data_IF_224391780226
#
_entry.id   IF_224391780226
#
_cell.length_a   1.000
_cell.length_b   1.000
_cell.length_c   1.000
_cell.angle_alpha   90.00
_cell.angle_beta   90.00
_cell.angle_gamma   90.00
#
_symmetry.space_group_name_H-M   'P 1'
#
loop_
_entity.id
_entity.type
_entity.pdbx_description
1 polymer ?
#
# COMPACT_ATOMS: atom_id res chain seq x y z
N UNK A 1 90.69 1.14 41.63
CA UNK A 1 90.06 0.50 40.15
C UNK A 1 88.98 -0.68 39.80
N UNK A 2 88.80 -1.28 41.01
CA UNK A 2 87.56 -2.53 41.37
C UNK A 2 86.35 -2.00 41.56
N UNK A 3 86.27 -1.04 41.96
CA UNK A 3 84.72 -0.08 42.32
C UNK A 3 84.26 0.61 41.35
N UNK A 4 84.82 1.11 40.20
CA UNK A 4 84.39 1.58 39.26
C UNK A 4 83.68 0.49 37.81
N UNK A 5 84.31 -0.85 38.22
CA UNK A 5 84.25 -1.13 37.02
C UNK A 5 82.41 -2.09 37.59
N UNK A 6 82.42 -2.43 38.72
CA UNK A 6 81.61 -3.07 39.61
C UNK A 6 80.24 -1.66 39.05
N UNK A 7 80.27 0.07 39.29
CA UNK A 7 79.09 0.66 39.09
C UNK A 7 79.09 0.42 37.93
N UNK A 8 79.83 0.38 36.64
CA UNK A 8 79.61 0.35 35.42
C UNK A 8 78.77 -0.59 35.07
N UNK A 9 79.12 -2.37 35.36
CA UNK A 9 78.20 -3.27 35.40
C UNK A 9 76.84 -3.14 35.97
N UNK A 10 76.94 -2.30 36.41
CA UNK A 10 74.99 -2.43 37.71
C UNK A 10 74.58 -1.03 36.60
N UNK A 11 75.35 -0.22 36.17
CA UNK A 11 74.38 0.95 35.07
C UNK A 11 73.78 -0.13 33.79
N UNK A 12 75.01 -1.00 33.20
CA UNK A 12 74.73 -1.71 31.75
C UNK A 12 73.34 -2.68 32.48
N UNK A 13 73.47 -3.60 33.46
CA UNK A 13 72.57 -4.48 33.71
C UNK A 13 71.02 -2.85 33.65
N UNK A 14 71.01 -2.14 34.32
CA UNK A 14 69.59 -1.51 34.85
C UNK A 14 69.44 -1.04 33.31
N UNK A 15 70.43 -0.79 32.66
CA UNK A 15 69.84 -0.06 30.83
C UNK A 15 69.23 -1.22 30.31
N UNK A 16 69.58 -2.36 30.54
CA UNK A 16 69.07 -3.44 29.98
C UNK A 16 68.01 -3.72 30.41
N UNK A 17 67.42 -3.85 31.36
CA UNK A 17 66.43 -4.04 32.27
C UNK A 17 65.35 -3.30 32.30
N UNK A 18 65.72 -1.51 31.98
CA UNK A 18 64.75 -0.62 31.57
C UNK A 18 64.37 -0.81 29.94
N UNK A 19 65.46 -1.48 29.48
CA UNK A 19 65.16 -1.17 27.37
C UNK A 19 63.94 -2.15 27.26
N UNK A 20 64.28 -4.08 28.45
CA UNK A 20 63.23 -5.13 28.15
C UNK A 20 61.83 -4.69 28.70
N UNK A 21 61.85 -3.71 29.93
CA UNK A 21 60.62 -3.53 30.63
C UNK A 21 59.78 -2.64 29.53
N UNK A 22 60.23 -1.33 28.87
CA UNK A 22 59.61 -0.55 27.46
C UNK A 22 59.15 -1.48 26.36
N UNK A 23 60.39 -2.18 25.95
CA UNK A 23 59.68 -3.34 24.75
C UNK A 23 58.69 -4.19 25.11
N UNK A 24 58.22 -4.83 26.62
CA UNK A 24 57.13 -5.19 26.70
C UNK A 24 55.97 -4.47 26.73
N UNK A 25 56.18 -3.51 27.41
CA UNK A 25 54.99 -2.37 27.39
C UNK A 25 54.34 -1.56 26.06
N UNK A 26 55.65 -1.53 25.22
CA UNK A 26 55.35 -1.19 23.97
C UNK A 26 54.54 -2.18 23.21
N UNK A 27 54.61 -3.42 23.29
CA UNK A 27 54.37 -4.66 22.84
C UNK A 27 53.24 -4.50 23.43
N UNK A 28 52.80 -4.59 24.47
CA UNK A 28 51.53 -4.97 25.11
C UNK A 28 50.75 -3.80 24.63
N UNK A 29 50.83 -2.53 24.27
CA UNK A 29 49.98 -1.42 23.77
C UNK A 29 49.77 -1.53 22.43
N UNK A 30 50.90 -1.94 21.88
CA UNK A 30 50.57 -2.62 20.01
C UNK A 30 49.61 -3.42 20.21
N UNK A 31 49.51 -4.58 20.72
CA UNK A 31 48.58 -5.79 20.77
C UNK A 31 47.50 -5.50 21.34
N UNK A 32 47.11 -4.65 22.26
CA UNK A 32 45.89 -3.97 22.16
C UNK A 32 44.94 -2.60 21.53
N UNK A 33 45.89 -2.53 20.73
CA UNK A 33 45.32 -1.56 19.74
C UNK A 33 44.82 -2.13 18.62
N UNK A 34 46.11 -3.25 18.07
CA UNK A 34 45.51 -4.38 17.13
C UNK A 34 44.14 -5.10 17.38
N UNK A 35 43.91 -5.29 18.55
CA UNK A 35 42.85 -6.14 18.91
C UNK A 35 41.57 -4.90 18.86
N UNK A 36 41.60 -3.72 19.11
CA UNK A 36 40.49 -2.99 18.88
C UNK A 36 40.21 -3.03 17.64
N UNK A 37 41.26 -2.81 16.84
CA UNK A 37 40.98 -2.44 15.26
C UNK A 37 40.42 -3.60 14.78
N UNK A 38 40.94 -4.70 15.04
CA UNK A 38 40.27 -6.22 14.58
C UNK A 38 38.78 -6.22 14.85
N UNK A 39 38.32 -6.20 15.97
CA UNK A 39 37.35 -5.73 16.79
C UNK A 39 36.01 -5.03 16.28
N UNK A 40 36.90 -3.56 16.04
CA UNK A 40 35.82 -2.85 15.18
C UNK A 40 35.59 -2.77 14.05
N UNK A 41 36.51 -3.73 13.47
CA UNK A 41 36.43 -4.14 11.53
C UNK A 41 35.16 -5.38 11.83
N UNK A 42 35.57 -6.50 12.54
CA UNK A 42 33.94 -7.20 12.98
C UNK A 42 33.03 -7.26 13.36
N UNK A 43 32.45 -5.84 13.90
CA UNK A 43 31.07 -5.25 14.43
C UNK A 43 31.00 -4.87 13.19
N UNK A 44 32.08 -3.74 12.54
CA UNK A 44 31.57 -3.13 11.22
C UNK A 44 30.74 -3.84 9.87
N UNK A 45 31.66 -5.46 9.83
CA UNK A 45 31.15 -6.56 8.63
C UNK A 45 29.55 -6.84 9.58
N UNK A 46 29.49 -7.00 10.53
CA UNK A 46 28.23 -8.03 11.03
C UNK A 46 26.99 -7.08 10.73
N UNK A 47 27.35 -5.48 11.16
CA UNK A 47 26.41 -4.36 10.85
C UNK A 47 25.89 -4.20 9.93
N UNK A 48 27.24 -4.11 8.47
CA UNK A 48 26.72 -4.56 6.81
C UNK A 48 25.92 -5.51 6.60
N UNK A 49 26.22 -6.50 7.32
CA UNK A 49 25.38 -7.92 6.93
C UNK A 49 23.96 -7.78 7.17
N UNK A 50 23.76 -7.39 8.42
CA UNK A 50 22.46 -6.98 9.10
C UNK A 50 21.42 -6.28 8.08
N UNK A 51 22.31 -4.85 7.95
CA UNK A 51 21.39 -4.09 6.80
C UNK A 51 21.39 -4.00 5.10
N UNK A 52 22.05 -5.33 4.90
CA UNK A 52 21.80 -5.71 3.45
C UNK A 52 20.59 -6.77 3.94
N UNK A 53 20.77 -7.42 4.77
CA UNK A 53 19.19 -8.32 4.87
C UNK A 53 17.89 -7.76 5.21
N UNK A 54 18.09 -7.28 5.44
CA UNK A 54 16.92 -6.13 6.19
C UNK A 54 16.62 -5.27 4.54
N UNK A 55 17.30 -4.83 4.16
CA UNK A 55 16.91 -3.97 2.83
C UNK A 55 16.59 -5.22 1.73
N UNK A 56 16.56 -5.99 1.56
CA UNK A 56 16.65 -7.35 0.70
C UNK A 56 15.32 -7.88 1.39
N UNK A 57 15.04 -7.37 2.56
CA UNK A 57 13.17 -8.15 3.54
C UNK A 57 12.28 -7.22 2.93
N UNK A 58 12.69 -6.07 2.85
CA UNK A 58 12.46 -5.20 2.76
C UNK A 58 11.91 -4.41 1.15
N UNK A 59 12.84 -5.07 0.27
CA UNK A 59 12.21 -5.02 -1.41
C UNK A 59 11.57 -6.17 -1.78
N UNK A 60 11.88 -7.30 -1.09
CA UNK A 60 10.66 -8.45 -1.21
C UNK A 60 8.98 -8.05 -0.68
N UNK A 61 9.35 -7.66 0.65
CA UNK A 61 7.95 -7.16 0.92
C UNK A 61 7.46 -6.19 0.20
N UNK A 62 7.87 -4.80 -0.48
CA UNK A 62 7.57 -3.90 -1.41
C UNK A 62 7.21 -4.62 -2.81
N UNK A 63 7.76 -5.75 -3.60
CA UNK A 63 7.13 -6.32 -4.24
C UNK A 63 6.45 -7.02 -4.38
N UNK A 64 6.06 -7.63 -3.07
CA UNK A 64 4.44 -9.01 -2.71
C UNK A 64 3.42 -7.70 -3.10
N UNK A 65 3.75 -6.86 -2.25
CA UNK A 65 2.49 -5.24 -2.02
C UNK A 65 2.57 -5.09 -3.14
N UNK A 66 2.97 -4.81 -4.16
CA UNK A 66 3.21 -4.24 -5.29
C UNK A 66 2.46 -4.86 -6.61
N UNK A 67 2.48 -6.43 -6.71
CA UNK A 67 2.11 -7.47 -6.73
C UNK A 67 0.33 -7.93 -6.40
N UNK A 68 0.26 -7.76 -5.64
CA UNK A 68 -1.54 -7.69 -4.80
C UNK A 68 -1.74 -6.74 -5.49
N UNK A 69 -1.62 -5.48 -5.60
CA UNK A 69 -2.50 -4.10 -5.85
C UNK A 69 -2.72 -4.50 -7.43
N UNK A 70 -1.54 -4.70 -8.25
CA UNK A 70 -1.71 -5.05 -9.46
C UNK A 70 -3.17 -6.16 -9.55
N UNK A 71 -2.87 -6.73 -9.11
CA UNK A 71 -3.84 -8.36 -9.26
C UNK A 71 -5.41 -7.77 -8.99
N UNK A 72 -5.48 -7.13 -8.12
CA UNK A 72 -6.70 -6.48 -7.65
C UNK A 72 -7.10 -5.56 -8.94
N UNK A 73 -6.22 -4.13 -8.94
CA UNK A 73 -6.63 -3.54 -10.55
C UNK A 73 -7.10 -4.41 -12.00
N UNK A 74 -6.18 -5.66 -12.08
CA UNK A 74 -6.87 -6.43 -13.26
C UNK A 74 -8.04 -6.87 -12.97
N UNK A 75 -8.52 -7.43 -11.72
CA UNK A 75 -10.07 -8.14 -11.26
C UNK A 75 -10.95 -7.15 -11.80
N UNK A 76 -10.68 -5.31 -11.04
CA UNK A 76 -11.37 -4.28 -11.78
C UNK A 76 -11.42 -4.13 -12.82
N UNK A 77 -10.59 -4.08 -13.53
CA UNK A 77 -10.43 -3.51 -14.98
C UNK A 77 -11.30 -4.33 -15.79
N UNK A 78 -11.28 -6.09 -15.44
CA UNK A 78 -11.51 -7.05 -15.94
C UNK A 78 -13.10 -7.38 -16.22
N UNK A 79 -13.74 -6.99 -14.99
CA UNK A 79 -15.03 -6.81 -14.73
C UNK A 79 -15.91 -5.84 -14.43
N UNK A 80 -15.43 -4.39 -14.52
CA UNK A 80 -16.37 -3.14 -14.70
C UNK A 80 -16.51 -2.78 -15.69
N UNK A 81 -17.91 -2.53 -15.89
CA UNK A 81 -18.35 -1.87 -17.15
C UNK A 81 -19.02 -0.75 -16.15
N UNK A 82 -18.71 0.59 -16.71
CA UNK A 82 -20.33 1.91 -16.14
C UNK A 82 -21.20 0.92 -16.47
N UNK A 83 -22.18 1.50 -15.91
CA UNK A 83 -23.57 0.86 -16.03
C UNK A 83 -24.38 1.99 -17.42
N UNK A 84 -24.90 1.44 -18.00
CA UNK A 84 -25.68 2.04 -19.45
C UNK A 84 -27.13 2.49 -18.51
N UNK A 85 -27.00 3.92 -19.18
CA UNK A 85 -28.26 4.64 -18.78
C UNK A 85 -29.50 4.33 -18.93
N UNK A 86 -30.47 3.83 -19.47
CA UNK A 86 -31.74 3.32 -19.69
C UNK A 86 -33.04 4.50 -19.76
N UNK A 87 -32.78 5.44 -20.79
CA UNK A 87 -33.97 6.74 -20.46
C UNK A 87 -35.58 5.75 -20.40
N UNK A 88 -35.56 4.72 -21.20
CA UNK A 88 -37.09 3.86 -21.02
C UNK A 88 -37.33 3.87 -19.70
N UNK A 89 -36.46 3.19 -19.06
CA UNK A 89 -36.70 2.97 -17.06
C UNK A 89 -37.19 3.81 -16.61
N UNK A 90 -36.35 5.07 -16.49
CA UNK A 90 -36.56 6.05 -16.17
C UNK A 90 -37.82 6.63 -16.38
N UNK A 91 -38.62 6.61 -17.30
CA UNK A 91 -39.87 7.51 -18.17
C UNK A 91 -40.88 6.75 -17.04
N UNK A 92 -40.95 5.50 -15.99
CA UNK A 92 -41.99 4.94 -15.72
C UNK A 92 -42.93 5.93 -14.42
N UNK A 93 -41.92 6.58 -14.26
CA UNK A 93 -42.19 7.73 -13.01
C UNK A 93 -42.92 8.74 -13.48
N UNK A 94 -43.98 9.14 -13.12
CA UNK A 94 -44.22 10.41 -13.40
C UNK A 94 -43.92 11.68 -13.02
N UNK A 95 -42.29 11.79 -12.77
CA UNK A 95 -41.88 12.88 -12.32
C UNK A 95 -41.23 13.40 -13.52
N UNK A 96 -41.14 14.64 -14.21
CA UNK A 96 -40.52 15.81 -14.74
C UNK A 96 -39.13 15.56 -14.44
N UNK A 97 -37.87 14.80 -15.18
CA UNK A 97 -37.05 15.02 -14.46
C UNK A 97 -36.22 16.56 -14.79
N UNK A 98 -35.66 16.78 -13.91
CA UNK A 98 -35.27 18.27 -14.29
C UNK A 98 -34.06 18.55 -15.42
N UNK A 99 -34.33 19.88 -16.42
CA UNK A 99 -33.25 20.04 -16.87
C UNK A 99 -32.13 19.74 -16.56
N UNK A 100 -31.54 20.63 -15.34
CA UNK A 100 -29.99 20.21 -14.66
C UNK A 100 -29.59 18.58 -14.34
N UNK A 101 -30.56 17.92 -14.02
CA UNK A 101 -30.35 16.49 -14.08
C UNK A 101 -30.42 15.78 -15.22
N UNK A 102 -31.18 16.23 -16.52
CA UNK A 102 -31.46 15.26 -17.78
C UNK A 102 -29.56 15.85 -18.32
N UNK A 103 -29.02 17.05 -18.15
CA UNK A 103 -27.68 17.61 -18.77
C UNK A 103 -27.06 16.91 -17.80
N UNK A 104 -27.14 16.63 -16.61
CA UNK A 104 -26.03 15.18 -16.36
C UNK A 104 -25.77 13.72 -16.47
N UNK A 105 -26.66 13.42 -16.83
CA UNK A 105 -27.44 12.48 -17.42
C UNK A 105 -26.98 12.21 -19.20
N UNK A 106 -26.49 12.94 -19.94
CA UNK A 106 -26.35 13.38 -21.24
C UNK A 106 -24.72 13.35 -21.23
N UNK A 107 -24.32 13.92 -20.37
CA UNK A 107 -22.79 13.58 -20.32
C UNK A 107 -21.97 12.68 -19.82
N UNK A 108 -23.38 11.69 -18.97
CA UNK A 108 -22.73 10.61 -18.67
C UNK A 108 -22.97 9.68 -19.45
N UNK A 109 -23.97 9.76 -20.08
CA UNK A 109 -23.93 8.81 -22.04
C UNK A 109 -22.75 8.93 -22.85
N UNK A 110 -22.16 9.89 -23.02
CA UNK A 110 -21.34 10.52 -23.62
C UNK A 110 -20.08 9.51 -22.89
N UNK A 111 -19.93 9.55 -21.75
CA UNK A 111 -18.83 8.75 -20.98
C UNK A 111 -17.87 10.47 -20.28
N UNK A 112 -18.45 11.42 -20.73
CA UNK A 112 -17.62 12.72 -20.27
C UNK A 112 -18.24 12.80 -18.51
N UNK A 113 -17.73 11.48 -17.94
CA UNK A 113 -17.64 11.56 -16.37
C UNK A 113 -17.21 12.43 -15.41
N UNK A 114 -16.29 13.60 -15.84
CA UNK A 114 -15.44 14.19 -14.80
C UNK A 114 -16.60 15.46 -15.24
N UNK A 115 -17.25 15.80 -16.28
CA UNK A 115 -18.71 17.06 -16.78
C UNK A 115 -19.59 16.41 -15.77
N UNK A 116 -20.18 15.22 -16.09
CA UNK A 116 -21.14 14.51 -15.51
C UNK A 116 -21.74 14.62 -13.90
N UNK A 117 -20.15 14.21 -13.38
CA UNK A 117 -19.99 14.42 -11.57
C UNK A 117 -20.24 16.05 -11.37
N UNK A 118 -19.80 17.04 -12.06
CA UNK A 118 -19.52 17.94 -11.48
C UNK A 118 -21.47 18.37 -11.83
N UNK A 119 -21.76 18.15 -13.05
CA UNK A 119 -23.63 19.08 -12.86
C UNK A 119 -24.34 17.63 -11.83
N UNK A 120 -23.71 16.87 -11.49
CA UNK A 120 -24.33 16.35 -10.02
C UNK A 120 -24.42 17.07 -8.73
N UNK A 121 -22.81 17.08 -8.53
CA UNK A 121 -22.72 17.92 -7.23
C UNK A 121 -23.50 19.31 -7.31
N UNK A 122 -23.67 19.64 -8.76
CA UNK A 122 -24.26 20.98 -8.62
C UNK A 122 -26.00 21.16 -7.93
N UNK A 123 -26.57 19.97 -8.06
CA UNK A 123 -28.05 19.53 -8.02
C UNK A 123 -28.34 19.38 -6.48
N UNK A 124 -29.05 20.26 -5.88
CA UNK A 124 -29.41 19.96 -4.49
C UNK A 124 -30.31 18.68 -4.34
N UNK A 125 -30.00 17.68 -3.72
CA UNK A 125 -31.22 16.51 -3.46
C UNK A 125 -31.18 15.74 -4.76
N UNK A 126 -29.65 15.33 -5.44
CA UNK A 126 -30.18 14.15 -6.21
C UNK A 126 -30.81 13.16 -5.94
N UNK A 127 -32.17 12.53 -6.91
CA UNK A 127 -32.86 11.72 -6.15
C UNK A 127 -32.23 10.08 -6.36
N UNK A 128 -32.57 9.51 -5.80
CA UNK A 128 -32.13 8.22 -4.75
C UNK A 128 -31.56 7.55 -6.20
N UNK A 129 -32.20 7.05 -7.15
CA UNK A 129 -32.09 6.72 -8.61
C UNK A 129 -31.58 6.79 -9.20
N UNK A 130 -30.75 7.97 -9.57
CA UNK A 130 -29.12 8.86 -10.04
C UNK A 130 -28.40 8.54 -8.81
N UNK A 131 -28.06 8.56 -7.96
CA UNK A 131 -27.38 8.44 -6.97
C UNK A 131 -26.21 7.47 -7.70
N UNK A 132 -26.70 6.55 -7.96
CA UNK A 132 -25.75 5.24 -8.66
C UNK A 132 -24.91 5.67 -9.79
N UNK A 133 -25.09 6.53 -10.85
CA UNK A 133 -24.88 6.95 -11.99
C UNK A 133 -23.58 8.43 -11.39
N UNK A 134 -24.24 8.73 -9.96
CA UNK A 134 -23.04 9.88 -9.88
C UNK A 134 -22.05 8.84 -8.91
N UNK A 135 -22.01 7.80 -8.49
CA UNK A 135 -21.27 6.84 -7.75
C UNK A 135 -20.54 6.45 -8.98
N UNK A 136 -20.52 5.63 -10.05
CA UNK A 136 -19.83 5.51 -11.46
C UNK A 136 -19.05 6.92 -12.12
N UNK A 137 -19.61 7.82 -11.65
CA UNK A 137 -18.79 9.17 -12.12
C UNK A 137 -17.69 9.30 -11.18
N UNK A 138 -17.30 9.15 -9.81
CA UNK A 138 -17.08 9.25 -9.11
C UNK A 138 -15.20 8.06 -9.20
N UNK A 139 -16.15 7.11 -9.69
CA UNK A 139 -15.06 5.91 -9.83
C UNK A 139 -13.92 5.92 -11.30
N UNK A 140 -14.79 6.85 -12.30
CA UNK A 140 -14.41 6.99 -13.49
C UNK A 140 -13.44 8.45 -13.13
N UNK A 141 -13.45 9.19 -12.41
CA UNK A 141 -12.82 10.04 -12.17
C UNK A 141 -11.90 9.63 -10.88
N UNK A 142 -11.40 8.90 -10.56
CA UNK A 142 -10.17 8.28 -10.12
C UNK A 142 -10.96 8.62 -8.18
N UNK A 143 -12.45 9.25 -7.90
CA UNK A 143 -12.54 9.55 -6.79
C UNK A 143 -12.85 8.11 -5.71
N UNK A 144 -12.14 7.43 -5.65
CA UNK A 144 -12.90 5.40 -5.52
C UNK A 144 -13.33 5.74 -3.57
N UNK A 145 -12.26 6.51 -2.93
CA UNK A 145 -13.00 6.44 -1.61
C UNK A 145 -14.60 7.21 -1.48
N UNK A 146 -14.61 8.03 -2.21
CA UNK A 146 -16.18 8.65 -2.28
C UNK A 146 -17.12 8.13 -2.98
N UNK A 147 -16.86 7.42 -4.06
CA UNK A 147 -17.34 6.15 -4.62
C UNK A 147 -18.07 5.14 -3.58
N UNK A 148 -16.98 4.61 -2.95
CA UNK A 148 -17.19 3.56 -1.75
C UNK A 148 -18.56 4.13 -1.04
N UNK A 149 -17.97 5.54 -0.57
CA UNK A 149 -18.76 5.99 0.42
C UNK A 149 -20.31 6.21 0.05
N UNK A 150 -20.45 6.43 -1.37
CA UNK A 150 -22.17 6.51 -1.89
C UNK A 150 -22.61 5.36 -1.98
N UNK A 151 -21.38 4.29 -2.44
CA UNK A 151 -22.38 3.31 -2.42
C UNK A 151 -22.31 2.09 -1.29
N UNK A 152 -21.67 2.55 -0.29
CA UNK A 152 -22.38 2.08 0.87
C UNK A 152 -23.60 2.27 1.40
N UNK A 153 -23.63 4.06 1.01
CA UNK A 153 -24.92 4.26 1.63
C UNK A 153 -26.59 3.64 0.86
N UNK A 154 -26.22 3.92 -0.47
CA UNK A 154 -26.69 3.25 -1.53
C UNK A 154 -27.67 1.89 -1.04
N UNK A 155 -26.45 0.92 -0.71
CA UNK A 155 -26.80 -0.53 -0.41
C UNK A 155 -27.21 -0.49 0.96
N UNK A 156 -26.73 0.19 1.86
CA UNK A 156 -27.67 0.50 3.80
C UNK A 156 -29.31 1.27 3.88
N UNK A 157 -29.64 1.30 1.99
CA UNK A 157 -31.15 1.83 1.84
C UNK A 157 -32.18 0.35 2.09
N UNK A 158 -30.63 -0.46 1.60
CA UNK A 158 -31.47 -2.20 1.47
C UNK A 158 -31.96 -2.42 0.37
N UNK A 159 -32.27 -3.84 0.27
CA UNK A 159 -32.57 -4.66 -0.61
C UNK A 159 -33.92 -4.32 -1.36
N UNK A 160 -34.68 -3.10 -0.93
CA UNK A 160 -36.43 -2.84 -1.84
C UNK A 160 -35.92 -1.40 -2.73
N UNK A 161 -34.89 -1.51 -2.92
CA UNK A 161 -34.28 -0.11 -3.96
C UNK A 161 -34.24 -0.82 -5.07
N UNK A 162 -34.50 -0.16 -6.17
CA UNK A 162 -33.98 -0.03 -7.66
C UNK A 162 -32.68 -0.78 -7.97
N UNK A 163 -31.62 -0.11 -7.65
CA UNK A 163 -30.26 -0.60 -7.77
C UNK A 163 -29.40 -0.96 -6.80
N UNK A 164 -30.45 -1.77 -5.57
CA UNK A 164 -29.83 -2.16 -4.79
C UNK A 164 -28.99 -3.23 -5.51
N UNK A 165 -28.88 -4.18 -6.04
CA UNK A 165 -27.94 -5.21 -6.64
C UNK A 165 -27.22 -4.80 -7.66
N UNK A 166 -27.03 -3.55 -8.34
CA UNK A 166 -26.13 -2.83 -9.19
C UNK A 166 -24.90 -2.49 -7.92
N UNK A 167 -25.90 -1.42 -7.00
CA UNK A 167 -24.49 -0.96 -5.73
C UNK A 167 -23.81 -1.98 -5.14
N UNK A 168 -24.51 -3.05 -5.00
CA UNK A 168 -24.07 -4.13 -4.29
C UNK A 168 -22.50 -4.51 -5.19
N UNK A 169 -23.21 -4.53 -6.36
CA UNK A 169 -21.87 -5.04 -7.43
C UNK A 169 -20.70 -3.93 -7.40
N UNK A 170 -21.17 -3.14 -7.66
CA UNK A 170 -20.05 -1.55 -7.89
C UNK A 170 -19.22 -1.49 -6.93
N UNK A 171 -20.12 -1.47 -5.68
CA UNK A 171 -19.50 -1.23 -4.49
C UNK A 171 -18.33 -2.53 -3.99
N UNK A 172 -18.74 -3.37 -4.39
CA UNK A 172 -17.52 -4.78 -4.72
C UNK A 172 -16.46 -4.53 -5.60
N UNK A 173 -16.69 -3.86 -6.43
CA UNK A 173 -15.85 -3.70 -7.34
C UNK A 173 -15.12 -2.44 -6.91
N UNK A 174 -15.34 -1.29 -6.28
CA UNK A 174 -14.45 -0.50 -5.55
C UNK A 174 -13.87 -1.10 -4.80
N UNK A 175 -14.02 -2.11 -3.38
CA UNK A 175 -13.60 -2.20 -2.40
C UNK A 175 -11.74 -2.91 -3.50
N UNK A 176 -12.04 -3.96 -4.55
CA UNK A 176 -10.59 -4.74 -5.16
C UNK A 176 -10.06 -3.57 -5.75
N UNK A 177 -11.03 -2.38 -6.28
CA UNK A 177 -10.03 -1.26 -6.52
C UNK A 177 -9.27 0.05 -5.50
N UNK A 178 -9.60 -0.30 -4.32
CA UNK A 178 -9.12 0.28 -2.76
C UNK A 178 -8.27 -0.62 -2.24
N UNK A 179 -7.98 -1.53 -2.87
CA UNK A 179 -7.39 -2.78 -2.45
C UNK A 179 -8.00 -3.69 -0.86
N UNK A 180 -9.18 -3.68 -0.34
CA UNK A 180 -9.86 -3.89 0.29
C UNK A 180 -10.88 -5.42 -0.09
N UNK A 181 -9.78 -6.41 0.26
CA UNK A 181 -10.27 -7.57 0.29
C UNK A 181 -11.16 -8.12 1.31
N UNK A 182 -11.19 -7.83 2.88
CA UNK A 182 -12.20 -7.71 3.62
C UNK A 182 -13.59 -7.43 3.72
N UNK A 183 -13.25 -6.44 3.22
CA UNK A 183 -14.83 -6.01 2.22
C UNK A 183 -15.47 -6.22 1.02
N UNK A 184 -14.88 -6.76 0.16
CA UNK A 184 -15.16 -7.37 -0.70
C UNK A 184 -15.64 -8.76 -0.43
N UNK A 185 -15.30 -9.40 0.41
CA UNK A 185 -15.98 -10.57 1.09
C UNK A 185 -16.68 -10.53 1.67
N UNK A 186 -16.78 -9.49 2.56
CA UNK A 186 -18.09 -9.41 2.90
C UNK A 186 -19.21 -8.85 2.32
N UNK A 187 -19.21 -8.41 1.15
CA UNK A 187 -20.46 -7.83 0.54
C UNK A 187 -20.67 -9.11 -0.48
N UNK A 188 -19.78 -10.15 -0.87
CA UNK A 188 -19.92 -10.78 -2.01
C UNK A 188 -20.40 -12.29 -0.85
N UNK A 189 -19.96 -12.39 0.05
CA UNK A 189 -20.10 -13.79 0.74
C UNK A 189 -21.38 -14.38 0.75
N UNK A 190 -22.71 -13.95 0.69
CA UNK A 190 -23.99 -14.61 0.52
C UNK A 190 -24.34 -14.60 -0.79
N UNK A 191 -23.49 -13.90 -1.69
CA UNK A 191 -23.81 -14.19 -3.13
C UNK A 191 -23.95 -14.99 -3.96
N UNK A 192 -24.93 -15.42 -4.67
CA UNK A 192 -24.83 -16.50 -5.58
C UNK A 192 -24.61 -15.52 -7.41
N UNK A 193 -24.38 -15.04 -7.54
CA UNK A 193 -23.62 -13.95 -8.80
C UNK A 193 -22.67 -14.87 -9.26
N UNK A 194 -22.82 -15.03 -10.36
CA UNK A 194 -21.49 -16.32 -11.22
C UNK A 194 -20.36 -15.21 -11.45
N UNK A 195 -20.65 -13.65 -11.44
CA UNK A 195 -19.57 -13.24 -11.53
C UNK A 195 -18.59 -13.48 -10.26
N UNK A 196 -19.21 -13.47 -9.56
CA UNK A 196 -18.78 -13.08 -8.07
C UNK A 196 -17.76 -14.20 -6.94
N UNK A 197 -18.26 -15.25 -7.92
CA UNK A 197 -18.19 -16.26 -7.86
C UNK A 197 -16.58 -16.90 -8.85
N UNK A 198 -16.77 -16.15 -9.94
CA UNK A 198 -15.64 -16.12 -10.67
C UNK A 198 -14.33 -15.46 -10.12
N UNK A 199 -14.46 -13.82 -9.55
CA UNK A 199 -13.91 -13.24 -8.56
C UNK A 199 -12.98 -13.86 -7.98
N UNK A 200 -14.17 -14.67 -7.11
CA UNK A 200 -13.39 -15.67 -5.97
C UNK A 200 -12.72 -16.31 -5.82
N UNK A 201 -12.73 -16.99 -6.66
CA UNK A 201 -12.00 -18.62 -7.32
C UNK A 201 -10.61 -17.77 -7.65
N UNK A 202 -10.77 -16.68 -8.83
CA UNK A 202 -9.52 -15.95 -8.85
C UNK A 202 -8.34 -15.69 -7.83
N UNK A 203 -9.18 -15.08 -6.91
CA UNK A 203 -8.12 -14.27 -6.00
C UNK A 203 -7.89 -15.21 -5.07
N UNK A 204 -8.52 -16.43 -5.32
CA UNK A 204 -7.93 -17.72 -4.26
C UNK A 204 -6.93 -18.76 -4.56
N UNK A 205 -6.63 -18.37 -5.85
CA UNK A 205 -6.43 -19.95 -6.50
C UNK A 205 -4.90 -19.29 -7.76
N UNK A 206 -4.61 -17.78 -7.85
CA UNK A 206 -3.45 -17.59 -8.62
C UNK A 206 -2.70 -16.69 -6.95
#
# INVERSE_FOLDING_TARGET
>A
MEDKDKLDKAIEQAIRQVGKERDVEDLATLKSFMAKRQQKSKVKKFVMSITSIAAIIAIVFSLSIYQDNRRMDKLFDTYYIPLEYDSQLMSRGEETISPELTSAMESYQKGDYAIALQKFEAIPGVDENYLIYKAICLLETEQTEDGITLLEKLVANGEGTEYYQQACWYLALAYLRNDDECKFFEIVKDSSDINFENIKYLMNHD
#
